data_IF_943235605243
#
_entry.id   IF_943235605243
#
_cell.length_a   1.000
_cell.length_b   1.000
_cell.length_c   1.000
_cell.angle_alpha   90.00
_cell.angle_beta   90.00
_cell.angle_gamma   90.00
#
_symmetry.space_group_name_H-M   'P 1'
#
loop_
_entity.id
_entity.type
_entity.pdbx_description
1 polymer ?
#
# COMPACT_ATOMS: atom_id res chain seq x y z
N UNK A 1 -4.62 55.86 21.11
CA UNK A 1 -4.43 54.62 20.36
C UNK A 1 -3.98 53.61 20.09
N UNK A 2 -4.71 52.31 20.60
CA UNK A 2 -3.48 51.13 20.73
C UNK A 2 -3.95 50.24 18.97
N UNK A 3 -2.45 49.81 18.80
CA UNK A 3 -2.28 48.98 17.55
C UNK A 3 -3.03 47.97 17.37
N UNK A 4 -3.59 47.39 16.55
CA UNK A 4 -4.51 46.35 16.67
C UNK A 4 -3.78 45.42 15.65
N UNK A 5 -2.55 44.55 16.70
CA UNK A 5 -2.04 43.31 16.08
C UNK A 5 -3.06 42.60 15.77
N UNK A 6 -3.19 42.62 14.28
CA UNK A 6 -4.57 41.15 13.77
C UNK A 6 -3.43 39.98 13.66
N UNK A 7 -3.38 38.84 15.09
CA UNK A 7 -3.32 37.94 14.75
C UNK A 7 -3.36 36.70 14.48
N UNK A 8 -2.87 36.14 13.12
CA UNK A 8 -3.60 34.93 12.65
C UNK A 8 -3.24 34.09 13.13
N UNK A 9 -4.97 33.89 13.34
CA UNK A 9 -5.04 32.58 13.77
C UNK A 9 -3.98 31.30 13.08
N UNK A 10 -3.20 30.23 13.33
CA UNK A 10 -2.95 29.14 12.54
C UNK A 10 -3.68 28.08 13.20
N UNK A 11 -4.73 27.46 12.54
CA UNK A 11 -5.18 26.29 13.17
C UNK A 11 -4.05 25.87 13.68
N UNK A 12 -4.32 25.25 15.23
CA UNK A 12 -3.63 24.06 15.99
C UNK A 12 -2.77 22.39 15.41
N UNK A 13 -1.59 23.41 14.41
CA UNK A 13 -0.92 21.51 13.78
C UNK A 13 -0.24 21.05 15.22
N UNK A 14 -0.87 20.31 15.79
CA UNK A 14 -0.28 19.07 16.51
C UNK A 14 1.45 19.00 16.25
N UNK A 15 2.48 19.64 17.35
CA UNK A 15 3.48 20.43 17.05
C UNK A 15 4.40 18.50 17.53
N UNK A 16 3.63 17.56 18.23
CA UNK A 16 4.24 16.62 18.75
C UNK A 16 4.20 15.55 17.78
N UNK A 17 3.37 15.34 16.20
CA UNK A 17 3.74 14.28 15.25
C UNK A 17 4.85 14.86 14.41
N UNK A 18 4.92 16.16 14.37
CA UNK A 18 5.96 16.44 13.43
C UNK A 18 7.67 15.91 13.37
N UNK A 19 8.30 15.61 15.04
CA UNK A 19 9.12 15.42 14.97
C UNK A 19 9.96 13.96 15.31
N UNK A 20 9.02 13.10 14.51
CA UNK A 20 9.34 12.11 13.57
C UNK A 20 8.88 11.78 12.49
N UNK A 21 8.33 12.42 12.00
CA UNK A 21 7.98 12.30 10.25
C UNK A 21 9.34 12.70 9.41
N UNK A 22 9.33 11.81 8.39
CA UNK A 22 10.09 12.63 7.39
C UNK A 22 9.66 14.02 6.29
N UNK A 23 10.40 15.01 6.18
CA UNK A 23 10.32 15.95 5.11
C UNK A 23 10.78 15.68 3.75
N UNK A 24 10.24 15.17 2.86
CA UNK A 24 10.51 15.22 1.23
C UNK A 24 10.58 16.70 0.62
N UNK A 25 11.57 17.08 0.57
CA UNK A 25 11.45 18.59 -0.79
C UNK A 25 11.64 18.26 -2.05
N UNK A 26 10.31 18.65 -2.77
CA UNK A 26 11.06 18.29 -4.24
C UNK A 26 11.64 19.28 -4.63
N UNK A 27 12.56 19.42 -6.05
CA UNK A 27 13.30 20.42 -6.67
C UNK A 27 12.22 21.30 -7.14
N UNK A 28 12.68 21.91 -7.67
CA UNK A 28 11.85 22.83 -8.38
C UNK A 28 11.63 22.70 -9.68
N UNK A 29 9.96 22.67 -10.11
CA UNK A 29 9.73 22.26 -11.34
C UNK A 29 9.83 21.29 -11.86
N UNK A 30 9.92 19.98 -10.61
CA UNK A 30 9.91 18.41 -10.65
C UNK A 30 8.49 18.28 -9.69
N UNK A 31 7.81 19.15 -9.43
CA UNK A 31 6.58 18.77 -8.55
C UNK A 31 5.56 18.26 -10.09
N UNK A 32 5.32 18.78 -11.10
CA UNK A 32 4.71 19.01 -11.91
C UNK A 32 3.36 17.50 -12.08
N UNK A 33 4.18 16.57 -12.21
CA UNK A 33 4.08 15.40 -12.11
C UNK A 33 2.97 14.62 -11.04
N UNK A 34 3.42 15.34 -9.54
CA UNK A 34 2.71 15.23 -8.62
C UNK A 34 1.69 16.09 -8.16
N UNK A 35 1.41 17.22 -8.89
CA UNK A 35 0.26 17.51 -9.33
C UNK A 35 -0.58 17.46 -10.19
N UNK A 36 -0.43 16.60 -11.08
CA UNK A 36 -0.87 15.99 -11.51
C UNK A 36 -1.73 14.50 -11.53
N UNK A 37 -1.04 14.08 -10.15
CA UNK A 37 -1.82 13.19 -9.42
C UNK A 37 -0.73 12.07 -9.47
N UNK A 38 -0.06 11.79 -10.19
CA UNK A 38 0.91 10.98 -10.10
C UNK A 38 1.80 10.36 -8.88
N UNK A 39 1.82 9.07 -8.54
CA UNK A 39 1.55 8.83 -7.16
C UNK A 39 3.24 8.16 -6.92
N UNK A 40 3.83 8.49 -8.03
CA UNK A 40 5.54 8.13 -7.60
C UNK A 40 6.52 9.04 -7.76
N UNK A 41 7.30 8.98 -6.60
CA UNK A 41 8.59 10.17 -6.91
C UNK A 41 9.73 9.34 -6.67
N UNK A 42 10.58 9.58 -8.03
CA UNK A 42 11.63 8.56 -8.40
C UNK A 42 13.03 10.08 -7.66
N UNK A 43 13.60 9.17 -7.06
CA UNK A 43 15.72 9.85 -6.48
C UNK A 43 15.73 11.10 -7.03
N UNK A 44 15.64 11.44 -8.36
CA UNK A 44 15.86 12.33 -9.20
C UNK A 44 15.04 13.27 -9.05
N UNK A 45 13.79 13.52 -8.62
CA UNK A 45 12.99 14.43 -8.41
C UNK A 45 13.03 14.97 -6.99
N UNK A 46 13.96 14.49 -6.24
CA UNK A 46 14.26 14.60 -4.36
C UNK A 46 14.93 15.63 -4.70
N UNK A 47 15.05 16.78 -3.89
CA UNK A 47 16.41 17.42 -3.68
C UNK A 47 16.85 17.19 -2.30
N UNK A 48 16.01 16.84 -1.04
CA UNK A 48 16.76 16.76 -0.04
C UNK A 48 15.43 15.81 0.89
N UNK A 49 15.94 14.69 1.86
CA UNK A 49 15.07 14.55 2.95
C UNK A 49 15.52 14.48 4.10
N UNK A 50 14.81 15.59 5.00
CA UNK A 50 14.75 16.03 6.52
C UNK A 50 14.34 14.41 7.32
N UNK A 51 14.87 14.86 8.49
CA UNK A 51 14.40 13.82 9.38
C UNK A 51 15.36 12.89 10.08
N UNK A 52 15.11 12.11 10.80
CA UNK A 52 15.58 11.30 11.89
C UNK A 52 16.28 10.20 11.41
N UNK A 53 18.05 9.72 11.33
CA UNK A 53 18.47 9.13 10.38
C UNK A 53 17.82 7.72 10.22
N UNK A 54 17.23 6.87 11.79
CA UNK A 54 16.51 5.90 11.72
C UNK A 54 15.38 5.68 10.52
N UNK A 55 14.23 6.55 10.54
CA UNK A 55 13.57 6.98 9.83
C UNK A 55 13.84 6.69 8.06
N UNK A 56 15.03 7.63 8.36
CA UNK A 56 15.12 7.81 6.93
C UNK A 56 15.83 6.02 5.90
N UNK A 57 16.26 5.56 6.69
CA UNK A 57 16.64 3.91 6.43
C UNK A 57 15.43 2.89 6.59
N UNK A 58 13.96 3.13 7.70
CA UNK A 58 13.27 2.54 7.66
C UNK A 58 12.53 2.25 6.22
N UNK A 59 12.07 1.27 5.59
CA UNK A 59 11.94 1.40 4.05
C UNK A 59 9.89 1.21 4.58
N UNK A 60 9.78 2.14 4.31
CA UNK A 60 8.22 2.43 4.56
C UNK A 60 7.47 3.49 5.44
N UNK A 61 8.55 4.41 5.99
CA UNK A 61 8.52 5.38 7.03
C UNK A 61 7.47 6.32 6.26
N UNK A 62 6.89 6.96 7.06
CA UNK A 62 6.40 8.20 6.29
C UNK A 62 6.30 9.74 6.78
N UNK A 63 6.19 10.08 5.34
CA UNK A 63 6.78 11.63 5.10
C UNK A 63 6.00 12.23 4.49
N UNK A 64 6.24 13.56 4.34
CA UNK A 64 5.45 14.52 4.16
C UNK A 64 6.20 14.87 2.59
N UNK A 65 5.68 15.22 1.77
CA UNK A 65 6.09 15.89 0.60
C UNK A 65 5.93 17.77 0.66
N UNK A 66 6.77 17.97 0.08
CA UNK A 66 7.00 19.70 -0.21
C UNK A 66 7.36 20.01 -1.27
N UNK A 67 7.07 20.72 -1.86
CA UNK A 67 8.20 21.83 -2.70
C UNK A 67 9.35 22.65 -2.08
N UNK A 68 9.81 23.17 -3.29
CA UNK A 68 11.35 23.96 -2.66
C UNK A 68 10.73 25.43 -2.04
N UNK A 69 9.26 25.77 -2.38
CA UNK A 69 9.05 26.80 -1.27
C UNK A 69 7.92 26.32 -0.44
N UNK A 70 8.17 24.86 0.14
CA UNK A 70 7.77 24.35 1.48
C UNK A 70 6.05 24.52 1.40
N UNK A 71 5.45 24.24 0.10
CA UNK A 71 4.11 24.16 -0.03
C UNK A 71 3.78 22.70 0.03
N UNK A 72 2.94 22.29 0.70
CA UNK A 72 2.54 20.35 0.78
C UNK A 72 1.97 19.96 -0.97
N UNK A 73 2.97 18.67 -0.80
CA UNK A 73 2.55 17.93 -2.12
C UNK A 73 1.64 17.51 -1.76
N UNK A 74 1.85 16.04 -1.19
CA UNK A 74 1.43 14.83 -0.21
C UNK A 74 2.20 14.43 0.75
N UNK A 75 1.16 13.37 0.89
CA UNK A 75 1.77 12.59 2.00
C UNK A 75 2.19 10.76 1.78
N UNK A 76 3.51 10.66 1.55
CA UNK A 76 3.97 9.60 1.09
C UNK A 76 4.49 8.10 1.49
N UNK A 77 4.92 6.87 1.47
CA UNK A 77 5.89 5.88 2.46
C UNK A 77 7.29 6.28 1.66
N UNK A 78 8.22 6.70 2.36
CA UNK A 78 9.83 6.99 2.05
C UNK A 78 10.24 5.07 1.94
N UNK A 79 11.51 5.08 0.71
CA UNK A 79 12.13 4.11 0.83
C UNK A 79 13.91 4.60 0.18
N UNK A 80 14.50 4.50 0.87
CA UNK A 80 15.89 4.60 0.24
C UNK A 80 16.59 4.27 -0.18
N UNK A 81 16.20 2.55 -0.73
CA UNK A 81 16.31 1.90 -0.81
C UNK A 81 15.76 1.74 -2.67
N UNK A 82 14.67 2.12 -2.52
CA UNK A 82 14.10 1.90 -4.05
C UNK A 82 14.13 3.03 -5.13
N UNK A 83 14.16 2.20 -6.25
CA UNK A 83 14.45 3.43 -7.20
C UNK A 83 13.24 4.73 -7.47
N UNK A 84 11.86 3.71 -6.80
CA UNK A 84 10.95 4.88 -6.74
C UNK A 84 10.86 5.23 -5.18
N UNK A 85 11.35 6.24 -4.95
CA UNK A 85 12.09 6.92 -3.37
C UNK A 85 10.88 7.00 -2.67
N UNK A 86 9.34 7.46 -3.37
CA UNK A 86 8.44 7.17 -2.05
C UNK A 86 7.59 7.24 -3.45
N UNK A 87 6.09 6.73 -2.35
CA UNK A 87 4.76 6.20 -3.52
C UNK A 87 4.04 6.70 -2.19
N UNK A 88 3.12 7.50 -2.92
CA UNK A 88 1.82 8.80 -2.23
C UNK A 88 0.85 7.98 -2.00
N UNK A 89 0.71 8.19 -0.23
CA UNK A 89 -0.48 7.76 0.09
C UNK A 89 -1.60 8.66 -0.31
N UNK A 90 -1.48 9.99 0.13
CA UNK A 90 -2.34 11.17 0.02
C UNK A 90 -1.95 12.65 -0.46
N UNK A 91 -2.79 12.69 -1.65
CA UNK A 91 -2.35 14.11 -1.56
C UNK A 91 -3.36 15.73 -1.10
N UNK A 92 -4.18 14.86 -0.05
CA UNK A 92 -4.55 15.97 0.64
C UNK A 92 -4.09 15.74 2.36
N UNK A 93 -3.82 17.04 2.66
CA UNK A 93 -3.05 17.41 3.36
C UNK A 93 -3.75 17.47 4.83
N UNK A 94 -5.17 17.21 5.15
CA UNK A 94 -6.01 16.96 6.05
C UNK A 94 -5.71 15.24 6.33
N UNK A 95 -5.55 14.10 5.42
CA UNK A 95 -5.88 12.86 5.37
C UNK A 95 -4.05 12.25 6.24
N UNK A 96 -4.53 11.94 7.85
CA UNK A 96 -3.70 10.93 8.47
C UNK A 96 -3.22 9.66 7.27
N UNK A 97 -2.09 9.51 7.70
CA UNK A 97 -1.89 8.06 7.15
C UNK A 97 -1.95 6.99 8.53
N UNK A 98 -3.07 6.37 8.91
CA UNK A 98 -3.27 5.81 9.81
C UNK A 98 -3.78 4.19 9.85
N UNK A 99 -4.24 3.74 11.04
CA UNK A 99 -5.16 2.66 11.06
C UNK A 99 -6.22 2.76 10.18
N UNK A 100 -7.01 4.00 10.23
CA UNK A 100 -8.15 4.32 10.17
C UNK A 100 -8.47 4.22 8.53
N UNK A 101 -7.46 5.09 8.33
CA UNK A 101 -6.88 4.86 6.08
C UNK A 101 -6.92 3.89 5.88
N UNK A 102 -6.01 3.31 6.73
CA UNK A 102 -5.58 1.70 5.90
C UNK A 102 -6.98 1.06 5.81
N UNK A 103 -7.72 0.88 6.96
CA UNK A 103 -8.80 -0.30 6.73
C UNK A 103 -9.91 0.31 5.90
N UNK A 104 -10.12 2.18 5.87
CA UNK A 104 -11.02 2.32 5.26
C UNK A 104 -10.89 2.02 3.33
N UNK A 105 -9.16 2.39 2.79
CA UNK A 105 -8.84 1.82 1.78
C UNK A 105 -9.10 0.59 1.30
N UNK A 106 -8.74 -0.36 1.78
CA UNK A 106 -9.16 -1.84 2.37
C UNK A 106 -10.80 -2.04 1.96
N UNK A 107 -11.30 -1.28 2.65
CA UNK A 107 -12.75 -1.91 2.83
C UNK A 107 -13.22 -1.05 1.05
N UNK A 108 -12.72 -0.08 0.69
CA UNK A 108 -13.49 1.02 -0.40
C UNK A 108 -13.22 -0.58 -1.37
N UNK A 109 -11.67 -0.80 -1.79
CA UNK A 109 -11.16 -2.13 -2.78
C UNK A 109 -11.76 -2.95 -3.00
N UNK A 110 -12.55 -3.35 -1.58
CA UNK A 110 -13.35 -4.40 -1.39
C UNK A 110 -14.64 -4.34 -2.12
N UNK A 111 -15.46 -3.38 -1.71
CA UNK A 111 -16.64 -2.63 -1.94
C UNK A 111 -16.83 -2.44 -3.59
N UNK A 112 -16.00 -1.98 -4.14
CA UNK A 112 -15.45 -1.91 -5.95
C UNK A 112 -15.34 -3.52 -6.48
N UNK A 113 -15.34 -4.28 -5.85
CA UNK A 113 -15.04 -5.65 -6.16
C UNK A 113 -16.39 -6.80 -5.72
N UNK A 114 -17.31 -5.74 -5.11
CA UNK A 114 -18.35 -7.03 -4.05
C UNK A 114 -19.52 -7.53 -5.07
N UNK A 115 -19.69 -7.14 -6.28
CA UNK A 115 -20.43 -8.08 -7.42
C UNK A 115 -19.70 -8.85 -7.71
N UNK A 116 -17.98 -8.92 -8.47
CA UNK A 116 -17.06 -9.63 -8.54
C UNK A 116 -16.83 -10.90 -7.33
N UNK A 117 -16.98 -10.71 -6.44
CA UNK A 117 -17.27 -11.63 -5.13
C UNK A 117 -18.00 -12.22 -5.04
N UNK A 118 -19.43 -11.61 -5.18
CA UNK A 118 -20.75 -12.58 -4.71
C UNK A 118 -20.69 -13.42 -5.90
N UNK A 119 -20.67 -13.29 -7.17
CA UNK A 119 -20.24 -14.22 -8.36
C UNK A 119 -19.68 -15.04 -8.32
N UNK A 120 -18.37 -14.87 -8.19
CA UNK A 120 -17.35 -15.96 -9.02
C UNK A 120 -16.13 -16.17 -8.04
N UNK A 121 -16.28 -15.49 -6.66
CA UNK A 121 -14.97 -16.10 -5.71
C UNK A 121 -14.74 -17.56 -5.44
N UNK A 122 -15.34 -18.31 -5.25
CA UNK A 122 -15.79 -19.56 -5.11
C UNK A 122 -14.95 -20.42 -5.58
N UNK A 123 -15.23 -20.44 -7.03
CA UNK A 123 -14.86 -20.95 -8.34
C UNK A 123 -14.14 -20.77 -9.21
N UNK A 124 -13.18 -19.33 -8.77
CA UNK A 124 -12.37 -18.50 -9.81
C UNK A 124 -11.40 -17.23 -8.97
N UNK A 125 -10.89 -16.88 -9.25
CA UNK A 125 -9.92 -15.81 -8.98
C UNK A 125 -10.16 -14.64 -8.91
N UNK A 126 -10.21 -13.92 -7.79
CA UNK A 126 -10.71 -12.59 -8.08
C UNK A 126 -9.98 -11.83 -7.53
N UNK A 127 -9.38 -10.10 -8.05
CA UNK A 127 -8.00 -9.58 -7.78
C UNK A 127 -9.13 -8.64 -6.47
N UNK A 128 -8.84 -8.40 -5.67
CA UNK A 128 -9.48 -8.08 -4.64
C UNK A 128 -9.05 -6.94 -4.28
N UNK A 129 -7.50 -6.78 -4.21
CA UNK A 129 -6.89 -5.45 -4.34
C UNK A 129 -5.90 -5.15 -5.37
N UNK A 130 -6.11 -3.86 -6.17
CA UNK A 130 -5.44 -3.52 -7.22
C UNK A 130 -3.87 -2.01 -6.81
N UNK A 131 -3.02 -2.48 -5.94
CA UNK A 131 -2.22 -1.51 -5.46
C UNK A 131 -2.36 0.19 -5.79
N UNK A 132 -1.92 0.58 -6.57
CA UNK A 132 -2.14 2.36 -6.64
C UNK A 132 -3.79 2.61 -7.04
N UNK A 133 -4.70 1.61 -7.79
CA UNK A 133 -5.87 1.97 -8.53
C UNK A 133 -6.54 2.12 -7.11
N UNK A 134 -6.33 1.17 -6.31
CA UNK A 134 -7.19 1.43 -4.90
C UNK A 134 -6.61 1.87 -3.47
N UNK A 135 -5.48 2.96 -4.07
CA UNK A 135 -4.89 4.05 -3.14
C UNK A 135 -3.99 3.10 -2.07
N UNK A 136 -3.36 1.62 -2.28
CA UNK A 136 -2.98 0.73 -1.72
C UNK A 136 -1.50 0.49 -2.22
N UNK A 137 -0.76 1.82 -2.38
CA UNK A 137 0.31 1.87 -3.65
C UNK A 137 1.21 0.54 -3.24
N UNK A 138 1.19 -0.52 -4.02
CA UNK A 138 2.26 -1.86 -3.62
C UNK A 138 1.76 -2.86 -3.16
N UNK A 139 0.40 -2.98 -2.80
CA UNK A 139 -0.13 -4.29 -2.71
C UNK A 139 -1.09 -5.19 -3.35
N UNK A 140 -0.97 -5.74 -3.97
CA UNK A 140 -1.96 -6.73 -4.58
C UNK A 140 -2.30 -8.06 -3.18
N UNK A 141 -3.59 -7.93 -3.81
CA UNK A 141 -3.88 -9.12 -3.35
C UNK A 141 -5.34 -10.03 -3.77
N UNK A 142 -5.05 -11.07 -3.58
CA UNK A 142 -6.03 -11.97 -5.07
C UNK A 142 -7.11 -13.16 -4.07
N UNK A 143 -7.74 -13.08 -3.97
CA UNK A 143 -8.90 -13.85 -3.45
C UNK A 143 -9.08 -15.42 -3.95
N UNK A 144 -9.02 -16.70 -3.37
CA UNK A 144 -9.47 -17.93 -4.06
C UNK A 144 -10.45 -18.69 -3.40
N UNK A 145 -11.47 -19.20 -3.59
CA UNK A 145 -12.92 -20.65 -2.70
C UNK A 145 -13.37 -19.32 -1.82
N UNK A 146 -13.66 -18.24 -2.37
CA UNK A 146 -14.68 -17.73 -0.77
C UNK A 146 -13.84 -17.59 0.65
N UNK A 147 -14.85 -17.42 1.09
CA UNK A 147 -14.48 -16.96 2.90
C UNK A 147 -13.83 -18.13 3.15
N UNK A 148 -14.16 -19.19 2.78
CA UNK A 148 -13.42 -20.45 3.23
C UNK A 148 -12.20 -20.86 2.52
N UNK A 149 -11.43 -20.35 1.58
CA UNK A 149 -10.62 -20.20 0.93
C UNK A 149 -9.44 -19.21 0.99
N UNK A 150 -8.80 -18.66 0.23
CA UNK A 150 -7.58 -18.25 1.07
C UNK A 150 -7.65 -17.03 -0.11
N UNK A 151 -6.70 -15.88 0.74
CA UNK A 151 -6.69 -14.38 0.45
C UNK A 151 -5.16 -14.73 -0.03
N UNK A 152 -4.40 -14.32 -0.95
CA UNK A 152 -2.94 -14.47 -1.43
C UNK A 152 -2.37 -12.82 -1.65
N UNK A 153 -1.18 -12.71 -0.91
CA UNK A 153 -1.11 -11.39 -0.30
C UNK A 153 -0.12 -10.91 -1.19
N UNK A 154 0.19 -9.61 -2.16
CA UNK A 154 2.16 -9.43 -2.44
C UNK A 154 2.20 -7.90 -1.67
N UNK A 155 3.27 -7.88 -0.80
CA UNK A 155 3.46 -6.31 -0.60
C UNK A 155 4.45 -6.00 -1.13
N UNK A 156 4.35 -5.76 -1.91
CA UNK A 156 5.53 -5.29 -3.23
C UNK A 156 6.08 -3.88 -3.02
N UNK A 157 6.00 -3.36 -1.84
CA UNK A 157 6.29 -2.14 -1.80
C UNK A 157 6.75 -1.71 0.16
N UNK A 158 7.53 -0.42 0.52
CA UNK A 158 8.07 -0.74 1.89
C UNK A 158 6.96 -0.40 2.62
N UNK A 159 5.89 0.83 1.98
CA UNK A 159 4.72 1.54 2.98
C UNK A 159 3.66 0.90 3.40
N UNK A 160 3.30 -0.44 2.21
CA UNK A 160 2.40 -1.58 2.18
C UNK A 160 2.74 -2.71 3.47
N UNK A 161 4.21 -2.87 3.28
CA UNK A 161 4.77 -3.58 3.92
C UNK A 161 4.88 -3.66 5.87
N UNK A 162 4.87 -1.89 5.53
CA UNK A 162 5.25 -1.59 7.60
C UNK A 162 3.96 -1.50 7.78
N UNK A 163 2.79 -1.19 6.86
CA UNK A 163 1.04 -1.79 7.56
C UNK A 163 0.57 -3.15 7.54
N UNK A 164 1.33 -3.97 7.23
CA UNK A 164 0.98 -5.60 7.13
C UNK A 164 -0.16 -6.26 8.02
N UNK A 165 0.25 -5.69 9.22
CA UNK A 165 -0.53 -6.40 10.25
C UNK A 165 -2.07 -5.80 9.70
N UNK A 166 -2.25 -4.14 9.89
CA UNK A 166 -3.90 -4.18 9.98
C UNK A 166 -4.05 -3.70 8.84
N UNK A 167 -3.64 -4.28 7.31
CA UNK A 167 -4.41 -4.73 5.78
C UNK A 167 -4.78 -6.23 6.08
N UNK A 168 -3.65 -7.06 6.72
CA UNK A 168 -4.32 -8.29 7.21
C UNK A 168 -5.32 -8.70 7.86
N UNK A 169 -5.90 -7.54 8.68
CA UNK A 169 -6.50 -7.44 9.35
C UNK A 169 -8.10 -7.16 9.31
N UNK A 170 -7.98 -6.11 8.29
CA UNK A 170 -9.27 -5.35 7.38
C UNK A 170 -9.48 -5.95 6.57
N UNK A 171 -8.49 -6.65 5.86
CA UNK A 171 -8.91 -7.83 4.47
C UNK A 171 -9.64 -9.14 4.94
N UNK A 172 -9.13 -9.73 6.48
CA UNK A 172 -10.07 -10.72 7.55
C UNK A 172 -11.32 -10.14 7.67
N UNK A 173 -11.42 -8.91 8.27
CA UNK A 173 -12.96 -8.72 8.38
C UNK A 173 -13.78 -7.90 7.27
N UNK A 174 -13.40 -7.81 6.30
CA UNK A 174 -14.27 -7.19 5.39
C UNK A 174 -14.51 -8.17 4.07
N UNK A 175 -13.75 -9.19 4.30
CA UNK A 175 -14.09 -10.80 3.37
C UNK A 175 -14.44 -11.68 4.15
N UNK A 176 -14.24 -12.07 5.45
CA UNK A 176 -14.32 -13.09 6.26
C UNK A 176 -13.45 -14.64 5.97
N UNK A 177 -12.91 -14.04 5.21
CA UNK A 177 -11.40 -15.24 5.01
C UNK A 177 -10.07 -14.97 5.88
N UNK A 178 -10.32 -16.34 6.63
CA UNK A 178 -9.59 -16.22 7.61
C UNK A 178 -8.12 -16.57 7.17
N UNK A 179 -7.98 -17.20 6.21
CA UNK A 179 -6.52 -17.88 5.95
C UNK A 179 -5.80 -16.88 4.86
N UNK A 180 -4.69 -16.07 5.39
CA UNK A 180 -3.88 -15.43 4.56
C UNK A 180 -2.95 -15.87 4.39
N UNK A 181 -1.95 -15.96 2.99
CA UNK A 181 -0.98 -15.82 2.45
C UNK A 181 -0.02 -15.17 1.62
N UNK A 182 1.31 -14.87 2.25
CA UNK A 182 1.54 -13.85 1.73
C UNK A 182 2.83 -14.51 0.82
N UNK A 183 2.56 -13.93 -0.20
CA UNK A 183 3.63 -14.60 -1.96
C UNK A 183 4.09 -13.32 -1.97
N UNK A 184 5.60 -13.32 -2.18
CA UNK A 184 6.69 -12.59 -2.64
C UNK A 184 7.11 -12.49 -4.19
N UNK A 185 7.37 -11.51 -4.46
CA UNK A 185 8.25 -11.75 -5.92
C UNK A 185 9.88 -11.13 -5.62
N UNK A 186 11.01 -12.03 -5.36
CA UNK A 186 11.97 -11.98 -4.75
C UNK A 186 12.96 -10.78 -5.69
N UNK A 187 12.22 -10.76 -6.58
CA UNK A 187 12.91 -9.80 -7.70
C UNK A 187 12.45 -7.73 -7.12
N UNK A 188 11.38 -7.98 -7.37
CA UNK A 188 10.57 -6.70 -6.75
C UNK A 188 10.71 -6.61 -4.88
N UNK A 189 10.86 -7.67 -4.22
CA UNK A 189 11.12 -7.10 -2.76
C UNK A 189 12.93 -6.86 -2.46
N UNK A 190 13.36 -7.32 -3.38
CA UNK A 190 15.03 -7.17 -3.15
C UNK A 190 15.32 -5.66 -3.70
N UNK A 191 14.59 -5.34 -5.58
CA UNK A 191 14.49 -4.31 -5.30
C UNK A 191 14.84 -2.90 -4.55
N UNK A 192 13.30 -3.52 -3.60
CA UNK A 192 12.75 -2.32 -2.59
C UNK A 192 13.53 -2.70 -1.12
N UNK A 193 14.70 -3.60 -1.67
CA UNK A 193 15.73 -3.85 0.04
C UNK A 193 14.78 -4.54 1.22
N UNK A 194 13.80 -4.90 0.88
CA UNK A 194 12.92 -5.40 1.73
C UNK A 194 13.40 -7.52 1.71
N UNK A 195 13.28 -7.64 2.89
CA UNK A 195 13.28 -9.42 3.00
C UNK A 195 12.27 -10.58 2.01
N UNK A 196 13.30 -11.10 1.72
CA UNK A 196 12.40 -12.12 1.06
C UNK A 196 11.25 -13.01 1.64
N UNK A 197 9.86 -13.03 1.97
CA UNK A 197 9.38 -13.68 3.11
C UNK A 197 8.15 -14.35 2.04
N UNK A 198 7.66 -15.75 2.82
CA UNK A 198 6.56 -16.40 2.18
C UNK A 198 5.98 -17.49 3.08
N UNK A 199 4.52 -17.11 3.44
CA UNK A 199 3.95 -17.93 4.12
C UNK A 199 2.49 -17.43 4.74
N UNK A 200 2.16 -18.42 5.57
CA UNK A 200 0.84 -17.74 6.54
C UNK A 200 0.79 -16.67 7.08
N UNK A 201 0.29 -15.55 7.01
CA UNK A 201 -0.10 -14.54 7.96
C UNK A 201 -1.42 -14.44 8.63
N UNK A 202 -2.12 -15.14 8.24
CA UNK A 202 -3.24 -15.67 9.24
C UNK A 202 -3.80 -16.86 8.98
N UNK A 203 -4.17 -17.86 9.45
CA UNK A 203 -5.33 -19.32 8.94
C UNK A 203 -4.08 -20.27 8.90
N UNK A 204 -4.43 -21.25 8.05
CA UNK A 204 -4.00 -22.12 7.32
C UNK A 204 -3.30 -22.06 6.30
N UNK A 205 -1.91 -22.88 6.09
CA UNK A 205 -1.12 -22.99 4.59
C UNK A 205 -1.97 -23.16 3.52
N UNK A 206 -2.00 -22.58 2.50
CA UNK A 206 -2.36 -23.12 1.43
C UNK A 206 -1.81 -24.49 0.93
N UNK A 207 -3.01 -25.37 0.15
CA UNK A 207 -2.67 -26.97 -0.19
C UNK A 207 -1.95 -26.39 -1.70
N UNK A 208 -1.00 -27.54 -2.09
CA UNK A 208 -0.43 -27.53 -2.68
C UNK A 208 -0.60 -27.20 -4.03
N UNK A 209 -2.44 -27.46 -4.47
CA UNK A 209 -2.62 -27.15 -6.08
C UNK A 209 -4.21 -26.87 -5.42
N UNK A 210 -4.73 -25.74 -5.74
CA UNK A 210 -6.56 -25.18 -6.08
C UNK A 210 -6.51 -25.36 -7.67
N UNK A 211 -8.55 -25.99 -7.21
CA UNK A 211 -8.94 -25.76 -8.89
C UNK A 211 -9.89 -25.00 -8.75
N UNK A 212 -9.52 -24.33 -9.87
CA UNK A 212 -10.12 -22.86 -10.26
C UNK A 212 -10.61 -23.74 -12.12
N UNK A 213 -11.70 -22.51 -11.82
CA UNK A 213 -11.89 -22.83 -13.65
C UNK A 213 -12.44 -21.48 -14.15
N UNK A 214 -11.69 -21.05 -15.22
CA UNK A 214 -11.87 -19.71 -16.12
C UNK A 214 -12.28 -19.67 -16.94
N UNK A 215 -13.03 -18.81 -17.54
CA UNK A 215 -13.86 -19.09 -19.08
C UNK A 215 -13.84 -20.49 -19.35
N UNK A 216 -14.68 -21.28 -18.45
CA UNK A 216 -14.89 -22.76 -18.59
C UNK A 216 -13.71 -23.23 -18.59
N UNK A 217 -12.10 -23.64 -18.53
CA UNK A 217 -11.18 -23.93 -18.27
C UNK A 217 -11.34 -24.28 -17.26
N UNK A 218 -10.74 -25.92 -16.51
CA UNK A 218 -10.37 -26.12 -15.53
C UNK A 218 -8.99 -25.95 -15.66
N UNK A 219 -8.25 -25.82 -14.37
CA UNK A 219 -6.67 -25.95 -14.64
C UNK A 219 -6.55 -25.71 -12.62
N UNK A 220 -5.24 -25.98 -12.37
CA UNK A 220 -4.59 -26.43 -10.93
C UNK A 220 -3.82 -24.96 -10.89
N UNK A 221 -4.13 -24.28 -9.24
CA UNK A 221 -3.10 -23.28 -9.31
C UNK A 221 -2.18 -23.94 -7.71
N UNK A 222 -0.79 -23.61 -7.97
CA UNK A 222 -0.35 -23.44 -6.55
C UNK A 222 -0.25 -21.90 -6.58
N UNK A 223 -0.95 -22.13 -5.27
CA UNK A 223 -0.95 -20.76 -4.51
C UNK A 223 0.14 -19.79 -3.81
N UNK A 224 1.21 -20.91 -3.33
CA UNK A 224 2.53 -20.54 -2.86
C UNK A 224 3.38 -19.89 -4.11
N UNK A 225 3.39 -20.46 -5.35
CA UNK A 225 4.69 -20.00 -6.58
C UNK A 225 3.88 -19.43 -7.35
N UNK A 226 2.13 -19.73 -7.54
CA UNK A 226 1.54 -18.87 -8.71
C UNK A 226 1.12 -20.03 -9.97
N UNK A 227 2.43 -20.87 -10.14
CA UNK A 227 2.53 -21.49 -11.49
C UNK A 227 0.79 -21.82 -11.63
N UNK A 228 0.44 -22.49 -13.16
CA UNK A 228 -0.48 -23.05 -12.97
C UNK A 228 -0.14 -24.18 -14.42
N UNK A 229 -1.12 -25.30 -13.78
CA UNK A 229 -1.34 -26.38 -14.32
C UNK A 229 -2.56 -26.61 -15.13
N UNK A 230 -2.50 -27.41 -15.98
CA UNK A 230 -3.69 -27.66 -17.04
C UNK A 230 -4.23 -29.44 -16.45
N UNK A 231 -5.25 -29.00 -16.30
CA UNK A 231 -5.90 -29.67 -15.91
C UNK A 231 -6.13 -31.11 -16.56
N UNK A 232 -5.49 -32.27 -16.85
CA UNK A 232 -5.28 -33.35 -17.37
C UNK A 232 -6.57 -34.29 -17.53
#
# INVERSE_FOLDING_TARGET
>A
MPDYHQGRHHAGFNWIYWNNMLIITIKQGKEKSLLEGQPWIYASAIEKVDGKPQEKMKPGSTAIVQSSSQQFLARAAYNSKSQIRARVWSFDANEAVDHAMIKRRVKLALDKRAAAVTRAWRNQLVALVKAEEDGLPGLLVDGYGGAEGYLVCQFQAGGVDAWKVAIVQALIAGTGCRNVYERCDPLIRKGEGLPIVNGALSGDEPPDEVLLTENGVRFALDLKTGERSKFR
#
